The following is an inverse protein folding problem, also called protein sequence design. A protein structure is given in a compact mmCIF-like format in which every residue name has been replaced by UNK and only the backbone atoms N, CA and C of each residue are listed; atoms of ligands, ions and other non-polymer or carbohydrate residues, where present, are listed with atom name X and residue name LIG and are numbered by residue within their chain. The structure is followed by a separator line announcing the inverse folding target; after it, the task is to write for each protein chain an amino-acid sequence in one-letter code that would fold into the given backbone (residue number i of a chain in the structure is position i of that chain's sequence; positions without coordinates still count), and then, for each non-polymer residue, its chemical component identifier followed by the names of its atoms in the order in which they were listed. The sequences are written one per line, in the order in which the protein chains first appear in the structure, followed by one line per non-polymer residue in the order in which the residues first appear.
data_IF_175437985604
#
_entry.id   IF_175437985604
#
_cell.length_a   1.000
_cell.length_b   1.000
_cell.length_c   1.000
_cell.angle_alpha   90.00
_cell.angle_beta   90.00
_cell.angle_gamma   90.00
#
_symmetry.space_group_name_H-M   'P 1'
#
loop_
_entity.id
_entity.type
_entity.pdbx_description
1 polymer ?
#
# COMPACT_ATOMS: atom_id res chain seq x y z
N UNK A 1 24.91 -17.86 -21.31
CA UNK A 1 23.20 -17.83 -20.66
C UNK A 1 23.23 -17.16 -19.50
N UNK A 2 23.33 -16.06 -19.58
CA UNK A 2 23.38 -14.93 -18.72
C UNK A 2 21.86 -14.31 -17.67
N UNK A 3 21.40 -14.15 -19.12
CA UNK A 3 20.36 -13.25 -19.47
C UNK A 3 19.05 -13.45 -18.92
N UNK A 4 18.90 -14.73 -18.37
CA UNK A 4 17.92 -15.57 -17.89
C UNK A 4 18.17 -15.71 -16.61
N UNK A 5 18.75 -16.02 -16.19
CA UNK A 5 18.94 -15.84 -14.76
C UNK A 5 19.34 -14.43 -14.13
N UNK A 6 19.41 -13.50 -14.91
CA UNK A 6 19.53 -12.25 -14.04
C UNK A 6 17.87 -11.59 -13.95
N UNK A 7 17.30 -12.23 -15.44
CA UNK A 7 16.03 -11.98 -15.33
C UNK A 7 14.70 -12.64 -14.51
N UNK A 8 14.94 -13.28 -14.01
CA UNK A 8 14.57 -14.63 -13.03
C UNK A 8 14.58 -13.68 -11.73
N UNK A 9 15.98 -13.64 -11.45
CA UNK A 9 15.87 -12.52 -10.02
C UNK A 9 15.47 -11.53 -9.99
N UNK A 10 15.66 -10.90 -11.35
CA UNK A 10 14.61 -9.32 -11.02
C UNK A 10 13.39 -9.43 -10.82
N UNK A 11 13.01 -10.46 -11.67
CA UNK A 11 11.09 -11.18 -11.60
C UNK A 11 11.17 -11.58 -10.16
N UNK A 12 11.88 -12.30 -9.33
CA UNK A 12 11.52 -13.04 -7.99
C UNK A 12 11.56 -12.12 -6.65
N UNK A 13 12.61 -10.83 -7.35
CA UNK A 13 12.21 -9.45 -6.04
C UNK A 13 11.25 -8.68 -6.47
N UNK A 14 10.83 -8.56 -7.82
CA UNK A 14 9.95 -7.68 -8.09
C UNK A 14 8.37 -8.33 -7.48
N UNK A 15 8.08 -9.64 -7.55
CA UNK A 15 7.18 -10.07 -7.21
C UNK A 15 6.75 -9.63 -5.96
N UNK A 16 8.22 -10.50 -5.11
CA UNK A 16 7.94 -10.32 -3.61
C UNK A 16 7.64 -9.14 -3.33
N UNK A 17 8.34 -7.83 -3.92
CA UNK A 17 7.55 -5.98 -4.00
C UNK A 17 6.08 -6.14 -3.58
N UNK A 18 6.07 -6.15 -4.66
CA UNK A 18 4.61 -6.32 -4.98
C UNK A 18 3.78 -7.14 -4.10
N UNK A 19 3.98 -8.19 -3.30
CA UNK A 19 2.94 -8.98 -2.55
C UNK A 19 3.27 -8.18 -1.09
N UNK A 20 5.12 -7.85 -0.72
CA UNK A 20 4.31 -7.12 0.47
C UNK A 20 3.80 -5.25 0.64
N UNK A 21 3.68 -4.59 -0.62
CA UNK A 21 3.07 -3.83 -1.17
C UNK A 21 1.41 -4.04 -0.40
N UNK A 22 0.75 -5.02 -1.04
CA UNK A 22 -0.74 -5.44 -1.28
C UNK A 22 -0.69 -6.25 0.42
N UNK A 23 0.24 -6.82 0.85
CA UNK A 23 -0.18 -7.36 2.44
C UNK A 23 -0.19 -5.95 3.17
N UNK A 24 0.66 -4.83 3.42
CA UNK A 24 1.00 -3.86 4.02
C UNK A 24 -0.58 -3.07 4.07
N UNK A 25 -1.21 -2.99 2.54
CA UNK A 25 -2.13 -2.15 1.97
C UNK A 25 -3.52 -2.90 2.93
N UNK A 26 -3.46 -4.23 2.38
CA UNK A 26 -4.65 -5.34 3.08
C UNK A 26 -4.74 -5.14 4.52
N UNK A 27 -3.22 -5.45 5.52
CA UNK A 27 -3.26 -5.06 7.11
C UNK A 27 -3.88 -3.73 7.21
N UNK A 28 -3.80 -2.21 6.85
CA UNK A 28 -4.16 -1.02 6.76
C UNK A 28 -5.40 -1.03 6.95
N UNK A 29 -6.66 -1.83 5.32
CA UNK A 29 -7.48 -1.86 5.68
C UNK A 29 -8.56 -2.74 6.71
N UNK A 30 -7.80 -3.61 7.17
CA UNK A 30 -8.21 -4.47 8.31
C UNK A 30 -8.48 -4.37 9.37
N UNK A 31 -6.78 -3.50 9.90
CA UNK A 31 -7.25 -2.57 11.44
C UNK A 31 -8.34 -1.71 11.02
N UNK A 32 -8.10 -0.74 9.49
CA UNK A 32 -9.27 0.24 9.35
C UNK A 32 -10.58 -0.29 9.97
N UNK A 33 -11.13 -1.58 9.25
CA UNK A 33 -12.40 -1.93 9.56
C UNK A 33 -12.71 -2.39 10.82
N UNK A 34 -11.58 -2.84 11.66
CA UNK A 34 -11.51 -3.14 13.18
C UNK A 34 -11.90 -2.23 14.16
N UNK A 35 -11.31 -0.61 13.80
CA UNK A 35 -11.94 0.56 14.36
C UNK A 35 -12.96 1.43 13.38
N UNK A 36 -13.49 1.02 12.74
CA UNK A 36 -14.73 1.45 12.10
C UNK A 36 -15.68 0.21 11.53
N UNK A 37 -16.53 -0.17 12.14
CA UNK A 37 -17.89 -1.47 11.73
C UNK A 37 -18.02 -0.30 10.61
N UNK A 38 -18.57 -1.34 9.05
CA UNK A 38 -19.24 -0.99 7.99
C UNK A 38 -18.53 -0.08 7.25
N UNK A 39 -16.43 -0.08 7.52
CA UNK A 39 -15.62 0.78 6.51
C UNK A 39 -16.02 -0.18 5.12
N UNK A 40 -16.14 -1.35 5.00
CA UNK A 40 -16.13 -1.74 3.46
C UNK A 40 -17.23 -1.41 3.13
N UNK A 41 -18.16 -0.66 3.69
CA UNK A 41 -19.56 -0.13 2.99
C UNK A 41 -19.95 0.92 2.11
N UNK A 42 -18.44 1.84 2.83
CA UNK A 42 -18.28 3.22 2.00
C UNK A 42 -17.63 3.39 0.91
N UNK A 43 -18.03 4.20 0.53
CA UNK A 43 -17.22 4.36 -1.01
C UNK A 43 -16.09 4.74 -0.81
N UNK A 44 -14.83 4.65 -1.72
CA UNK A 44 -13.52 4.77 -1.64
C UNK A 44 -13.53 6.65 -1.08
N UNK A 45 -13.96 7.54 -1.53
CA UNK A 45 -13.78 8.37 -1.43
C UNK A 45 -14.15 8.65 0.41
N UNK A 46 -14.58 8.05 1.14
CA UNK A 46 -15.54 8.13 2.79
C UNK A 46 -14.55 7.32 2.94
N UNK A 47 -13.82 6.43 2.71
CA UNK A 47 -12.67 5.47 2.81
C UNK A 47 -11.72 6.18 3.48
N UNK A 48 -11.11 6.81 2.89
CA UNK A 48 -9.91 7.30 2.85
C UNK A 48 -10.55 9.48 4.12
N UNK A 49 -11.46 9.37 3.94
CA UNK A 49 -11.93 10.25 5.08
C UNK A 49 -11.77 9.80 6.46
N UNK A 50 -12.49 8.45 6.49
CA UNK A 50 -12.33 7.45 7.91
C UNK A 50 -11.08 7.76 8.10
N UNK A 51 -10.05 6.98 7.28
CA UNK A 51 -8.50 6.91 7.48
C UNK A 51 -7.77 8.11 7.49
N UNK A 52 -8.14 9.46 7.00
CA UNK A 52 -7.86 10.72 7.44
C UNK A 52 -7.83 11.07 8.78
N UNK A 53 -8.94 10.72 9.36
CA UNK A 53 -9.62 10.81 10.64
C UNK A 53 -8.79 10.26 11.84
N UNK A 54 -8.62 8.74 12.03
CA UNK A 54 -7.94 7.82 12.43
C UNK A 54 -6.87 7.88 12.24
N UNK A 55 -5.86 8.15 11.15
CA UNK A 55 -4.42 8.28 11.02
C UNK A 55 -3.66 10.05 11.31
N UNK A 56 -4.45 10.89 11.52
CA UNK A 56 -4.57 12.55 11.17
C UNK A 56 -3.64 12.83 9.99
N UNK A 57 -3.71 11.77 9.01
CA UNK A 57 -3.15 12.23 7.51
C UNK A 57 -3.63 12.66 6.72
N UNK A 58 -3.39 13.68 5.96
CA UNK A 58 -4.53 14.38 4.43
C UNK A 58 -4.68 12.94 4.26
N UNK A 59 -5.83 12.72 3.24
CA UNK A 59 -6.77 12.19 2.35
C UNK A 59 -5.90 11.87 1.28
N UNK A 60 -4.79 12.78 0.77
CA UNK A 60 -4.18 12.93 -0.62
C UNK A 60 -3.12 11.65 -0.01
N UNK A 61 -2.55 12.02 0.94
CA UNK A 61 -1.00 11.03 1.62
C UNK A 61 -1.88 9.62 1.52
N UNK A 62 -3.09 9.45 1.84
CA UNK A 62 -3.99 7.77 2.06
C UNK A 62 -4.09 7.11 0.60
N UNK A 63 -4.76 8.53 -0.29
CA UNK A 63 -4.89 7.52 -1.64
C UNK A 63 -3.23 7.74 -2.32
N UNK A 64 -2.41 8.23 -1.80
CA UNK A 64 -1.09 8.23 -2.84
C UNK A 64 -0.60 6.36 -2.57
N UNK A 65 -0.81 6.46 -1.21
CA UNK A 65 -0.40 5.25 -0.25
C UNK A 65 -1.18 3.68 -0.58
N UNK A 66 -2.66 3.77 -0.62
CA UNK A 66 -3.14 2.60 -0.96
C UNK A 66 -3.91 2.55 -2.52
N UNK A 67 -3.94 3.54 -3.52
CA UNK A 67 -4.53 3.28 -4.97
C UNK A 67 -3.86 2.42 -5.40
N UNK A 68 -4.51 1.46 -5.97
CA UNK A 68 -4.08 0.36 -6.72
C UNK A 68 -3.35 0.97 -8.25
N UNK A 69 -2.25 1.19 -8.28
CA UNK A 69 -1.51 1.73 -9.18
C UNK A 69 -1.34 0.65 -10.24
N UNK A 70 -1.76 0.65 -11.34
CA UNK A 70 -1.68 -0.30 -12.56
C UNK A 70 -0.30 -0.62 -12.57
N UNK A 71 0.26 -1.45 -13.32
CA UNK A 71 1.96 -1.92 -12.95
C UNK A 71 1.97 -1.24 -14.10
N UNK A 72 3.07 -0.53 -14.27
CA UNK A 72 4.24 -0.53 -14.54
C UNK A 72 5.58 0.06 -13.33
N UNK A 73 6.55 -0.09 -13.36
CA UNK A 73 7.50 -0.64 -12.66
C UNK A 73 8.14 0.69 -11.70
N UNK A 74 7.78 0.74 -10.21
CA UNK A 74 8.19 1.58 -9.43
C UNK A 74 9.67 1.51 -9.24
N UNK A 75 10.50 2.57 -9.19
CA UNK A 75 11.54 2.64 -8.83
C UNK A 75 11.79 2.12 -7.34
N UNK A 76 13.42 1.45 -7.20
CA UNK A 76 13.25 1.11 -5.68
C UNK A 76 13.14 2.33 -4.88
N UNK A 77 13.35 3.78 -5.07
CA UNK A 77 13.46 4.50 -4.66
C UNK A 77 11.50 4.73 -4.16
N UNK A 78 11.08 4.81 -4.96
CA UNK A 78 9.35 4.71 -4.88
C UNK A 78 8.98 3.59 -3.71
N UNK A 79 9.23 2.40 -4.49
CA UNK A 79 8.59 1.58 -3.38
C UNK A 79 9.34 1.98 -1.85
N UNK A 80 10.61 2.44 -1.55
CA UNK A 80 11.02 2.64 -0.24
C UNK A 80 10.12 3.29 0.46
N UNK A 81 9.52 4.83 -0.23
CA UNK A 81 9.24 5.84 0.07
C UNK A 81 7.67 5.48 0.15
N UNK A 82 6.92 4.43 -0.62
CA UNK A 82 5.80 4.02 -0.88
C UNK A 82 5.34 2.57 0.40
N UNK A 83 6.42 1.88 0.65
CA UNK A 83 7.26 1.32 1.87
C UNK A 83 6.60 1.79 3.23
N UNK A 84 7.44 2.92 3.06
CA UNK A 84 7.35 4.07 4.59
C UNK A 84 6.46 4.65 4.94
N UNK A 85 5.61 4.82 3.60
CA UNK A 85 3.97 5.71 3.78
C UNK A 85 3.18 4.70 4.56
N UNK A 86 3.07 3.96 3.85
CA UNK A 86 2.52 2.43 4.12
C UNK A 86 2.67 2.16 6.13
N UNK A 87 4.15 2.17 6.52
CA UNK A 87 4.48 1.76 7.59
C UNK A 87 3.42 2.87 8.68
N UNK A 88 4.09 3.89 8.37
CA UNK A 88 3.37 5.33 9.01
C UNK A 88 1.82 5.42 9.32
N UNK A 89 0.97 4.64 7.96
CA UNK A 89 -0.25 4.54 8.08
C UNK A 89 -0.77 3.44 9.15
N UNK A 90 0.21 2.29 8.79
CA UNK A 90 -0.05 1.32 9.94
C UNK A 90 -0.05 1.41 11.04
N UNK A 91 1.26 2.35 11.62
CA UNK A 91 1.41 2.66 12.57
C UNK A 91 0.76 3.49 13.59
N UNK A 92 0.09 4.64 12.80
CA UNK A 92 -0.99 5.15 13.21
C UNK A 92 -2.35 4.96 13.50
N UNK A 93 -2.79 3.50 12.71
CA UNK A 93 -3.46 2.62 13.18
C UNK A 93 -3.78 1.75 14.35
#
# INVERSE_FOLDING_TARGET
TEHLRASAEFLRRRSGQQTLLKSLQQDILRRARQLHPGFERLVIAEQWQVLSRLTRLPTSAISDALRPRPPPRLSHSEFTRQVAQLQTLRNAL
#
